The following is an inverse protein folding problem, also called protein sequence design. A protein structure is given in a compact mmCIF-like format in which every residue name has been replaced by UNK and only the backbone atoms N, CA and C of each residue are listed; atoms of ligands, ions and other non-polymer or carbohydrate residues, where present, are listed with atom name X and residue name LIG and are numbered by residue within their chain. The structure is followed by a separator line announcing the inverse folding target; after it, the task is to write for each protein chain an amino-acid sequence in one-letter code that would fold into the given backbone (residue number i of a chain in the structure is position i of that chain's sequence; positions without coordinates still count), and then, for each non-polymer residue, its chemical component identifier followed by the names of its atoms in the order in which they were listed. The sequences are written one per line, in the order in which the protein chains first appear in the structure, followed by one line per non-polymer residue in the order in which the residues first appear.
data_IF_506333654078
#
_entry.id   IF_506333654078
#
_cell.length_a   1.000
_cell.length_b   1.000
_cell.length_c   1.000
_cell.angle_alpha   90.00
_cell.angle_beta   90.00
_cell.angle_gamma   90.00
#
_symmetry.space_group_name_H-M   'P 1'
#
loop_
_entity.id
_entity.type
_entity.pdbx_description
1 polymer ?
#
# COMPACT_ATOMS: atom_id res chain seq x y z
N UNK A 1 21.07 -15.94 47.36
CA UNK A 1 21.16 -16.71 46.33
C UNK A 1 20.05 -15.73 45.56
N UNK A 2 20.83 -15.50 44.29
CA UNK A 2 20.22 -14.89 43.49
C UNK A 2 18.84 -15.23 42.72
N UNK A 3 17.77 -14.56 42.59
CA UNK A 3 16.41 -15.41 41.78
C UNK A 3 16.93 -15.08 40.34
N UNK A 4 17.39 -16.29 40.06
CA UNK A 4 17.20 -16.25 38.63
C UNK A 4 15.88 -16.93 37.68
N UNK A 5 15.81 -15.70 36.83
CA UNK A 5 14.40 -15.95 36.27
C UNK A 5 14.71 -17.01 35.01
N UNK A 6 13.87 -18.19 35.24
CA UNK A 6 13.97 -18.77 33.89
C UNK A 6 12.88 -18.59 33.31
N UNK A 7 12.61 -18.31 32.17
CA UNK A 7 11.85 -18.12 31.00
C UNK A 7 11.87 -19.69 30.17
N UNK A 8 10.83 -19.68 29.97
CA UNK A 8 11.08 -21.24 29.23
C UNK A 8 10.60 -20.76 28.01
N UNK A 9 11.20 -21.08 27.05
CA UNK A 9 11.18 -20.66 25.41
C UNK A 9 10.85 -22.13 24.95
N UNK A 10 9.04 -21.73 24.14
CA UNK A 10 8.89 -23.07 23.42
C UNK A 10 9.78 -23.15 22.19
N UNK A 11 10.38 -24.02 21.58
CA UNK A 11 11.14 -23.74 20.20
C UNK A 11 9.72 -23.71 19.19
N UNK A 12 9.84 -23.13 18.29
CA UNK A 12 9.13 -23.04 16.90
C UNK A 12 9.02 -24.20 16.34
N UNK A 13 7.72 -24.60 15.91
CA UNK A 13 7.19 -25.32 14.89
C UNK A 13 7.44 -24.56 13.57
N UNK A 14 8.83 -25.33 13.02
CA UNK A 14 9.33 -24.65 11.82
C UNK A 14 8.35 -25.58 10.17
N UNK A 15 7.67 -26.67 10.66
CA UNK A 15 7.53 -27.09 9.80
C UNK A 15 5.62 -26.67 8.92
N UNK A 16 5.08 -25.64 9.64
CA UNK A 16 4.24 -24.92 9.28
C UNK A 16 4.36 -23.38 9.39
N UNK A 17 4.43 -22.42 8.18
CA UNK A 17 4.26 -21.56 8.17
C UNK A 17 2.92 -20.73 9.33
N UNK A 18 2.79 -20.63 10.58
CA UNK A 18 1.83 -20.56 11.22
C UNK A 18 1.67 -18.96 11.76
N UNK A 19 0.73 -18.28 11.47
CA UNK A 19 1.02 -16.87 12.49
C UNK A 19 1.69 -16.72 13.87
N UNK A 20 1.90 -17.85 14.55
CA UNK A 20 2.81 -18.00 15.68
C UNK A 20 3.94 -17.46 15.18
N UNK A 21 4.76 -18.05 14.35
CA UNK A 21 6.10 -17.77 14.18
C UNK A 21 6.50 -16.26 13.77
N UNK A 22 5.10 -15.76 13.54
CA UNK A 22 5.47 -13.66 13.15
C UNK A 22 5.41 -13.19 14.36
N UNK A 23 4.41 -13.70 15.19
CA UNK A 23 4.25 -12.88 15.91
C UNK A 23 4.50 -13.23 17.82
N UNK A 24 5.02 -14.78 17.60
CA UNK A 24 5.79 -15.03 18.65
C UNK A 24 4.88 -15.40 19.99
N UNK A 25 3.27 -15.90 19.52
CA UNK A 25 2.06 -15.93 20.42
C UNK A 25 1.63 -16.99 20.24
N UNK A 26 1.41 -17.82 21.23
CA UNK A 26 0.24 -19.19 20.80
C UNK A 26 -1.00 -18.84 21.66
N UNK A 27 -1.65 -18.11 21.90
CA UNK A 27 -3.00 -17.53 22.50
C UNK A 27 -3.16 -16.90 21.26
N UNK A 28 -4.92 -17.32 21.49
CA UNK A 28 -5.89 -16.55 20.37
C UNK A 28 -5.79 -15.29 20.83
N UNK A 29 -6.66 -14.65 19.79
CA UNK A 29 -6.62 -12.69 19.71
C UNK A 29 -8.17 -12.47 18.64
N UNK A 30 -7.94 -11.19 18.95
CA UNK A 30 -9.19 -10.70 18.13
C UNK A 30 -8.55 -9.32 17.16
N UNK A 31 -9.41 -9.40 16.30
CA UNK A 31 -8.95 -7.94 14.97
C UNK A 31 -10.66 -7.30 14.84
N UNK A 32 -11.12 -6.05 15.17
CA UNK A 32 -12.50 -5.88 14.76
C UNK A 32 -12.28 -5.12 13.23
N UNK A 33 -12.41 -4.75 12.56
CA UNK A 33 -12.75 -4.44 11.34
C UNK A 33 -14.39 -3.26 11.30
N UNK A 34 -14.45 -2.41 11.79
CA UNK A 34 -15.93 -1.59 12.16
C UNK A 34 -16.66 -2.78 13.30
N UNK A 35 -18.00 -3.23 12.32
CA UNK A 35 -18.74 -3.78 13.62
C UNK A 35 -18.20 -5.49 13.48
N UNK A 36 -17.54 -5.58 12.95
CA UNK A 36 -17.28 -6.97 12.29
C UNK A 36 -16.08 -7.70 13.54
N UNK A 37 -15.83 -8.10 13.93
CA UNK A 37 -14.62 -9.24 15.29
C UNK A 37 -14.64 -10.58 14.32
N UNK A 38 -13.19 -10.15 14.26
CA UNK A 38 -12.05 -11.82 13.48
C UNK A 38 -11.95 -11.91 14.89
N UNK A 39 -11.85 -13.46 15.01
CA UNK A 39 -11.34 -13.95 16.17
C UNK A 39 -9.92 -15.31 15.75
N UNK A 40 -9.14 -14.67 15.87
CA UNK A 40 -7.66 -15.44 15.16
C UNK A 40 -7.08 -16.45 16.21
N UNK A 41 -6.76 -17.83 15.89
CA UNK A 41 -5.90 -18.89 16.73
C UNK A 41 -4.59 -18.97 15.99
N UNK A 42 -3.44 -18.41 16.36
CA UNK A 42 -2.30 -17.81 15.84
C UNK A 42 -1.22 -19.36 15.40
N UNK A 43 -2.16 -20.53 16.13
CA UNK A 43 -1.20 -21.62 16.32
C UNK A 43 -1.77 -22.75 15.10
N UNK A 44 -2.62 -22.30 14.32
CA UNK A 44 -3.62 -22.87 13.13
C UNK A 44 -3.48 -22.18 12.04
N UNK A 45 -3.42 -20.27 11.98
CA UNK A 45 -3.95 -19.93 11.39
C UNK A 45 -2.92 -19.49 10.34
N UNK A 46 -2.70 -19.70 8.79
CA UNK A 46 -1.65 -18.47 8.16
C UNK A 46 -1.58 -17.51 7.93
N UNK A 47 -0.31 -16.58 7.56
CA UNK A 47 -0.75 -15.39 7.13
C UNK A 47 -1.90 -15.10 5.99
N UNK A 48 -1.48 -16.74 4.91
CA UNK A 48 -2.92 -15.88 4.16
C UNK A 48 -4.58 -16.64 4.29
N UNK A 49 -4.50 -17.35 5.42
CA UNK A 49 -5.49 -17.73 6.10
C UNK A 49 -6.42 -16.21 6.76
N UNK A 50 -5.43 -15.61 7.07
CA UNK A 50 -6.02 -14.28 7.93
C UNK A 50 -6.49 -13.05 6.95
N UNK A 51 -5.01 -13.19 5.57
CA UNK A 51 -6.14 -12.56 4.54
C UNK A 51 -7.07 -13.29 3.86
N UNK A 52 -7.76 -14.05 3.77
CA UNK A 52 -9.01 -14.95 3.48
C UNK A 52 -9.91 -14.73 4.57
N UNK A 53 -9.68 -14.78 5.78
CA UNK A 53 -10.81 -14.46 7.22
C UNK A 53 -11.31 -12.74 7.01
N UNK A 54 -10.68 -11.96 6.22
CA UNK A 54 -10.72 -10.97 6.25
C UNK A 54 -11.31 -10.57 4.93
N UNK A 55 -11.10 -11.36 3.95
CA UNK A 55 -12.19 -11.18 2.66
C UNK A 55 -13.34 -11.73 2.93
N UNK A 56 -13.68 -12.99 3.48
CA UNK A 56 -14.60 -13.92 3.59
C UNK A 56 -15.75 -12.88 4.67
N UNK A 57 -15.05 -11.98 5.94
CA UNK A 57 -16.00 -11.69 6.58
C UNK A 57 -16.73 -9.81 5.96
N UNK A 58 -16.60 -9.89 4.23
CA UNK A 58 -16.78 -8.48 3.92
C UNK A 58 -16.92 -7.39 4.30
N UNK A 59 -15.66 -6.61 5.21
CA UNK A 59 -15.69 -5.86 5.84
C UNK A 59 -15.87 -4.61 4.91
N UNK A 60 -15.43 -4.77 3.51
CA UNK A 60 -15.36 -3.90 3.02
C UNK A 60 -13.78 -3.37 2.67
N UNK A 61 -12.62 -4.06 3.70
CA UNK A 61 -10.86 -4.43 3.06
C UNK A 61 -11.03 -5.54 2.52
N UNK A 62 -10.14 -5.58 1.27
CA UNK A 62 -9.87 -6.88 1.19
C UNK A 62 -8.30 -6.80 1.50
N UNK A 63 -7.60 -8.03 1.77
CA UNK A 63 -6.28 -8.27 2.50
C UNK A 63 -5.80 -9.06 1.26
N UNK A 64 -4.26 -9.10 1.30
CA UNK A 64 -3.57 -9.69 0.74
C UNK A 64 -2.28 -10.57 0.60
N UNK A 65 -1.92 -11.44 0.67
CA UNK A 65 -0.15 -11.66 0.59
C UNK A 65 0.58 -11.65 -0.42
N UNK A 66 1.64 -10.42 -0.81
CA UNK A 66 2.65 -10.61 -1.91
C UNK A 66 3.39 -11.56 -2.21
N UNK A 67 3.82 -12.12 -3.57
CA UNK A 67 4.25 -13.12 -3.74
C UNK A 67 5.71 -12.62 -2.74
N UNK A 68 6.28 -11.81 -2.18
CA UNK A 68 7.48 -11.62 -1.20
C UNK A 68 7.30 -11.87 0.62
N UNK A 69 5.50 -12.42 0.44
CA UNK A 69 5.34 -12.83 1.55
C UNK A 69 5.08 -11.54 2.70
N UNK A 70 4.92 -9.89 2.42
CA UNK A 70 4.40 -9.04 2.55
C UNK A 70 2.85 -9.36 3.06
N UNK A 71 2.11 -8.96 4.09
CA UNK A 71 0.79 -8.32 4.27
C UNK A 71 0.35 -7.29 3.79
N UNK A 72 -0.90 -7.30 3.23
CA UNK A 72 -1.07 -5.82 2.42
C UNK A 72 -2.81 -6.06 2.61
N UNK A 73 -3.11 -4.63 3.14
CA UNK A 73 -4.67 -4.35 3.28
C UNK A 73 -5.33 -3.46 2.19
N UNK A 74 -6.35 -3.19 1.59
CA UNK A 74 -6.84 -1.91 0.96
C UNK A 74 -8.53 -1.90 0.50
N UNK A 75 -8.87 -0.47 0.53
CA UNK A 75 -10.21 -0.19 0.29
C UNK A 75 -11.27 -1.00 -0.70
N UNK A 76 -11.69 -1.96 -0.89
CA UNK A 76 -12.56 -2.58 -1.75
C UNK A 76 -13.75 -2.06 -2.43
N UNK A 77 -14.12 -1.09 -2.09
CA UNK A 77 -15.44 -0.09 -2.94
C UNK A 77 -14.99 1.19 -3.15
N UNK A 78 -13.74 1.91 -2.47
CA UNK A 78 -13.76 3.74 -3.03
C UNK A 78 -13.42 3.45 -4.10
N UNK A 79 -14.19 4.39 -4.68
CA UNK A 79 -13.32 5.28 -5.94
C UNK A 79 -12.09 5.45 -6.19
N UNK A 80 -11.37 5.69 -4.95
CA UNK A 80 -10.09 6.06 -4.37
C UNK A 80 -9.29 5.21 -3.65
N UNK A 81 -9.66 3.73 -3.85
CA UNK A 81 -9.31 2.50 -2.44
C UNK A 81 -8.59 3.00 -1.15
N UNK A 82 -9.47 4.09 -0.89
CA UNK A 82 -9.30 4.23 1.07
C UNK A 82 -9.69 2.92 1.68
N UNK A 83 -9.00 3.20 2.92
CA UNK A 83 -9.62 2.79 3.91
C UNK A 83 -10.16 3.34 4.62
N UNK A 84 -11.81 3.14 4.69
CA UNK A 84 -12.85 4.23 5.23
C UNK A 84 -13.38 3.12 6.55
N UNK A 85 -12.43 2.26 7.07
CA UNK A 85 -13.11 1.63 8.04
C UNK A 85 -12.30 1.73 9.61
N UNK A 86 -12.55 2.24 11.06
CA UNK A 86 -11.81 1.32 11.34
C UNK A 86 -11.58 0.12 11.80
N UNK A 87 -9.71 -0.10 12.06
CA UNK A 87 -9.51 -1.16 12.11
C UNK A 87 -8.64 -1.23 13.90
N UNK A 88 -9.11 -2.30 14.60
CA UNK A 88 -9.09 -2.10 16.08
C UNK A 88 -8.10 -3.62 16.13
N UNK A 89 -7.13 -4.12 17.14
CA UNK A 89 -6.43 -4.89 17.30
C UNK A 89 -4.84 -5.01 17.98
N UNK A 90 -4.37 -6.23 18.48
CA UNK A 90 -3.13 -5.89 19.41
C UNK A 90 -2.00 -5.42 18.43
N UNK A 91 -1.52 -4.51 19.27
CA UNK A 91 -0.30 -3.62 18.77
C UNK A 91 0.68 -4.30 18.31
N UNK A 92 1.37 -5.66 18.68
CA UNK A 92 2.16 -6.14 18.73
C UNK A 92 1.98 -7.24 17.49
N UNK A 93 0.46 -7.31 16.71
CA UNK A 93 -0.39 -8.11 15.04
C UNK A 93 0.82 -6.80 14.60
N UNK A 94 0.50 -5.85 14.60
CA UNK A 94 0.53 -4.79 13.39
C UNK A 94 1.79 -4.42 13.51
N UNK A 95 2.91 -4.72 14.79
CA UNK A 95 4.37 -4.19 14.74
C UNK A 95 4.97 -5.48 13.92
N UNK A 96 4.27 -6.91 14.63
CA UNK A 96 4.79 -8.21 13.55
C UNK A 96 4.99 -7.96 12.20
N UNK A 97 3.75 -7.57 11.60
CA UNK A 97 3.42 -7.29 10.06
C UNK A 97 4.05 -6.12 9.74
N UNK A 98 4.80 -5.49 10.50
CA UNK A 98 5.66 -4.53 9.73
C UNK A 98 4.70 -3.06 9.41
N UNK A 99 3.50 -2.79 10.32
CA UNK A 99 2.96 -1.88 9.43
C UNK A 99 2.94 -0.43 11.01
N UNK A 100 3.64 -0.90 12.03
CA UNK A 100 3.86 0.41 13.34
C UNK A 100 5.16 -0.18 13.73
N UNK A 101 5.56 1.34 14.29
CA UNK A 101 6.78 0.63 15.22
C UNK A 101 6.12 0.61 17.06
N UNK A 102 7.04 -0.64 17.55
CA UNK A 102 6.82 -0.66 18.63
C UNK A 102 6.93 0.44 19.86
N UNK A 103 5.46 1.34 20.98
CA UNK A 103 6.28 2.01 21.97
C UNK A 103 6.37 1.90 23.02
N UNK A 104 7.71 0.61 22.99
CA UNK A 104 8.72 0.77 24.26
C UNK A 104 7.73 -0.28 25.10
N UNK A 105 6.56 -0.60 25.39
CA UNK A 105 5.84 -1.09 26.78
C UNK A 105 5.14 -2.73 26.02
N UNK A 106 6.07 -3.42 26.63
CA UNK A 106 5.35 -4.64 26.56
C UNK A 106 4.10 -4.96 27.10
N UNK A 107 3.55 -4.38 28.20
CA UNK A 107 2.55 -5.24 29.41
C UNK A 107 1.03 -4.82 28.12
N UNK A 108 1.00 -4.19 27.12
CA UNK A 108 -0.16 -3.81 26.55
C UNK A 108 -0.13 -3.95 24.98
N UNK A 109 0.83 -4.58 24.87
CA UNK A 109 1.15 -5.07 23.49
C UNK A 109 0.28 -5.82 22.83
N UNK A 110 -0.44 -6.53 23.46
CA UNK A 110 -1.67 -7.58 23.12
C UNK A 110 -2.85 -7.12 23.43
N UNK A 111 -3.31 -5.73 23.71
CA UNK A 111 -4.70 -5.55 23.80
C UNK A 111 -5.38 -5.44 22.64
N UNK A 112 -6.65 -6.10 22.55
CA UNK A 112 -7.36 -6.05 21.60
C UNK A 112 -7.81 -4.31 20.84
N UNK A 113 -7.61 -3.88 21.96
CA UNK A 113 -8.43 -2.42 21.88
C UNK A 113 -7.87 -1.26 21.57
N UNK A 114 -6.58 -1.92 20.78
CA UNK A 114 -5.61 -0.77 19.98
C UNK A 114 -5.75 -0.23 18.47
N UNK A 115 -6.00 1.21 18.19
CA UNK A 115 -6.82 1.61 17.06
C UNK A 115 -5.40 1.67 15.68
N UNK A 116 -5.21 0.67 15.50
CA UNK A 116 -4.30 0.58 14.09
C UNK A 116 -5.15 1.82 13.30
N UNK A 117 -6.47 1.73 12.58
CA UNK A 117 -6.35 2.64 11.38
C UNK A 117 -8.05 3.43 11.87
N UNK A 118 -7.94 4.32 11.89
CA UNK A 118 -9.21 4.91 12.29
C UNK A 118 -9.42 6.29 11.72
N UNK A 119 -10.47 6.59 10.38
CA UNK A 119 -10.52 7.28 9.45
C UNK A 119 -11.07 8.55 9.50
N UNK A 120 -11.53 8.79 10.78
CA UNK A 120 -12.07 9.80 11.54
C UNK A 120 -10.91 10.79 12.15
N UNK A 121 -9.59 10.45 12.43
CA UNK A 121 -8.20 10.60 12.87
C UNK A 121 -7.63 11.78 12.11
N UNK A 122 -6.82 12.69 12.32
CA UNK A 122 -6.42 13.60 10.79
C UNK A 122 -5.24 12.72 10.20
N UNK A 123 -4.87 13.14 9.25
CA UNK A 123 -4.08 12.66 8.62
C UNK A 123 -2.62 12.33 9.32
N UNK A 124 -1.75 13.55 9.99
CA UNK A 124 -1.14 14.01 9.92
C UNK A 124 -0.62 12.86 11.52
N UNK A 125 -1.29 12.60 11.96
CA UNK A 125 -1.15 12.20 13.04
C UNK A 125 -1.11 10.63 13.12
N UNK A 126 -2.18 10.12 12.13
CA UNK A 126 -2.23 8.92 11.84
C UNK A 126 -0.59 8.71 11.17
N UNK A 127 0.00 9.68 10.27
CA UNK A 127 1.03 9.30 9.78
C UNK A 127 2.23 9.06 10.51
N UNK A 128 1.84 9.98 11.60
CA UNK A 128 3.18 9.92 12.94
C UNK A 128 3.62 8.19 13.81
N UNK A 129 2.20 7.41 13.42
CA UNK A 129 2.25 5.90 13.96
C UNK A 129 2.92 5.26 13.14
N UNK A 130 3.21 5.69 11.63
CA UNK A 130 3.66 4.68 10.65
C UNK A 130 4.84 5.00 10.16
N UNK A 131 5.18 5.97 10.33
CA UNK A 131 6.52 6.80 9.69
C UNK A 131 7.92 6.28 9.68
N UNK A 132 7.90 4.64 10.35
CA UNK A 132 9.33 3.70 10.69
C UNK A 132 8.67 2.22 9.84
N UNK A 133 7.35 2.31 9.85
CA UNK A 133 6.93 0.99 9.00
C UNK A 133 7.58 1.11 7.72
N UNK A 134 8.18 0.19 7.04
CA UNK A 134 8.45 -0.39 6.12
C UNK A 134 7.58 -0.62 4.78
N UNK A 135 6.15 -0.58 5.20
CA UNK A 135 5.14 -0.94 4.14
C UNK A 135 3.66 -0.18 4.51
N UNK A 136 3.76 1.02 5.11
CA UNK A 136 2.18 1.41 4.77
C UNK A 136 2.33 3.14 4.42
N UNK A 137 1.94 3.11 3.32
CA UNK A 137 1.51 3.94 2.51
C UNK A 137 0.45 5.05 2.39
N UNK A 138 -0.24 5.92 3.48
CA UNK A 138 -1.28 6.70 2.78
C UNK A 138 -1.17 7.78 2.37
N UNK A 139 -0.68 7.24 1.00
CA UNK A 139 -0.75 8.60 -0.12
C UNK A 139 -1.62 9.64 -0.43
N UNK A 140 -1.85 10.93 0.21
CA UNK A 140 -2.13 11.81 -0.47
C UNK A 140 -1.39 12.91 -0.18
N UNK A 141 -0.30 12.90 -0.80
CA UNK A 141 0.43 13.87 -0.90
C UNK A 141 1.05 13.92 -2.35
N UNK A 142 1.38 14.05 -3.20
CA UNK A 142 2.43 13.55 -4.90
C UNK A 142 3.39 14.59 -3.92
N UNK A 143 4.46 13.14 -4.08
CA UNK A 143 5.83 13.61 -3.48
C UNK A 143 6.69 14.81 -4.86
N UNK A 144 6.64 16.27 -4.38
CA UNK A 144 7.86 16.48 -5.62
C UNK A 144 8.69 16.03 -6.07
N UNK A 145 9.46 15.41 -5.59
CA UNK A 145 10.68 14.45 -5.18
C UNK A 145 10.63 12.85 -6.16
N UNK A 146 11.20 12.61 -6.69
CA UNK A 146 10.21 11.36 -7.05
C UNK A 146 11.59 9.79 -6.78
N UNK A 147 12.86 10.13 -6.34
CA UNK A 147 13.53 9.42 -6.22
C UNK A 147 14.78 8.99 -4.63
N UNK A 148 14.90 8.39 -4.00
CA UNK A 148 15.20 8.19 -2.23
C UNK A 148 16.49 7.14 -2.84
N UNK A 149 16.77 7.47 -4.18
CA UNK A 149 18.42 6.64 -4.74
C UNK A 149 19.65 7.74 -3.44
N UNK A 150 20.30 7.27 -3.43
CA UNK A 150 22.14 7.22 -2.64
C UNK A 150 22.49 8.46 -3.85
N UNK A 151 22.52 9.13 -4.22
CA UNK A 151 22.92 10.02 -5.07
C UNK A 151 24.80 9.52 -5.05
N UNK A 152 25.07 9.43 -3.93
CA UNK A 152 26.76 9.21 -4.12
C UNK A 152 27.15 8.21 -2.67
N UNK A 153 27.73 7.44 -3.71
CA UNK A 153 28.52 6.45 -2.96
C UNK A 153 29.93 7.20 -2.55
N UNK A 154 30.63 7.77 -2.01
CA UNK A 154 31.96 8.41 -2.06
C UNK A 154 32.76 8.05 -1.04
N UNK A 155 33.45 7.43 -1.09
CA UNK A 155 34.60 6.98 -0.15
C UNK A 155 35.37 8.36 0.07
N UNK A 156 35.98 8.28 1.67
CA UNK A 156 36.51 9.26 2.49
C UNK A 156 37.60 9.25 2.05
N UNK A 157 37.98 10.82 1.30
CA UNK A 157 39.10 11.64 1.11
C UNK A 157 40.48 11.14 2.04
N UNK A 158 40.47 10.73 2.93
CA UNK A 158 41.74 10.01 3.71
C UNK A 158 42.01 8.65 3.43
N UNK A 159 41.31 8.05 3.12
CA UNK A 159 40.83 6.90 2.35
C UNK A 159 41.47 6.50 0.74
N UNK A 160 41.09 7.59 0.24
CA UNK A 160 41.34 7.89 -1.16
C UNK A 160 42.84 8.27 -1.47
N UNK A 161 43.05 9.64 -0.23
CA UNK A 161 44.76 9.37 -0.31
C UNK A 161 45.64 8.34 -0.02
N UNK A 162 45.01 7.92 1.32
CA UNK A 162 45.93 6.58 1.50
C UNK A 162 45.68 5.50 1.78
N UNK A 163 45.05 4.56 0.92
CA UNK A 163 44.77 3.21 0.75
C UNK A 163 45.60 2.21 1.94
N UNK A 164 46.66 2.61 1.86
CA UNK A 164 47.35 1.47 2.87
C UNK A 164 46.78 1.45 4.15
N UNK A 165 46.14 2.55 4.66
CA UNK A 165 45.03 2.31 6.22
C UNK A 165 44.19 1.97 6.22
N UNK A 166 43.78 0.79 4.91
CA UNK A 166 42.83 -0.39 5.18
C UNK A 166 43.79 -1.06 5.46
N UNK A 167 43.77 -1.79 6.85
CA UNK A 167 44.25 -3.10 7.17
C UNK A 167 43.66 -4.38 6.97
N UNK A 168 43.90 -4.45 5.42
CA UNK A 168 43.39 -5.65 4.57
C UNK A 168 44.40 -6.89 4.65
N UNK A 169 44.50 -8.27 4.91
CA UNK A 169 45.94 -8.54 4.33
C UNK A 169 45.25 -9.86 3.91
N UNK A 170 45.47 -11.00 2.88
CA UNK A 170 45.10 -11.81 2.08
C UNK A 170 45.70 -13.16 2.89
N UNK A 171 46.69 -12.57 3.32
CA UNK A 171 48.02 -13.52 3.59
C UNK A 171 48.84 -13.90 2.51
N UNK A 172 49.77 -14.78 2.23
CA UNK A 172 49.80 -15.72 1.84
C UNK A 172 50.33 -17.24 2.17
N UNK A 173 50.24 -18.50 1.09
CA UNK A 173 50.04 -19.47 1.64
C UNK A 173 51.63 -20.16 1.67
N UNK A 174 52.29 -21.10 2.45
CA UNK A 174 53.36 -21.62 2.14
C UNK A 174 52.99 -22.91 1.25
N UNK A 175 53.77 -22.99 -0.24
CA UNK A 175 53.85 -24.01 -0.85
C UNK A 175 54.48 -25.58 -0.58
N UNK A 176 53.33 -26.43 -0.25
CA UNK A 176 53.75 -27.56 0.37
C UNK A 176 53.69 -28.58 -0.74
N UNK A 177 54.25 -29.95 -0.96
CA UNK A 177 54.17 -30.90 -1.89
C UNK A 177 52.94 -31.66 -1.91
N UNK A 178 51.67 -31.50 -0.96
CA UNK A 178 50.71 -31.86 -0.73
C UNK A 178 49.16 -30.59 -1.13
N UNK A 179 48.24 -30.69 -2.12
CA UNK A 179 47.53 -29.90 -2.24
C UNK A 179 46.68 -28.84 -1.34
N UNK A 180 47.22 -28.82 -0.12
CA UNK A 180 46.66 -28.55 1.24
C UNK A 180 47.48 -27.28 1.51
N UNK A 181 46.57 -26.49 1.43
CA UNK A 181 46.78 -24.86 2.34
C UNK A 181 47.04 -25.15 3.25
N UNK A 182 48.31 -25.68 4.24
CA UNK A 182 47.77 -25.95 6.14
C UNK A 182 48.16 -24.28 6.60
N UNK A 183 49.21 -23.78 6.10
CA UNK A 183 49.48 -22.45 7.01
C UNK A 183 49.37 -21.15 6.50
N UNK A 184 48.86 -19.81 6.93
CA UNK A 184 48.25 -18.46 6.53
C UNK A 184 49.36 -17.65 7.02
N UNK A 185 50.03 -17.22 6.31
CA UNK A 185 50.98 -16.00 7.06
C UNK A 185 50.49 -14.51 6.78
N UNK A 186 50.77 -13.60 7.33
CA UNK A 186 50.27 -12.20 7.26
C UNK A 186 51.06 -11.92 6.29
N UNK A 187 50.83 -11.11 5.03
CA UNK A 187 51.83 -10.85 3.97
C UNK A 187 52.58 -9.00 4.64
N UNK A 188 51.93 -8.61 5.63
CA UNK A 188 52.31 -7.34 5.98
C UNK A 188 51.25 -6.54 6.18
N UNK A 189 51.81 -4.87 6.96
CA UNK A 189 50.82 -3.56 7.37
C UNK A 189 50.42 -2.60 6.11
N UNK A 190 51.35 -3.17 4.78
CA UNK A 190 50.69 -2.74 3.39
C UNK A 190 49.94 -3.04 2.59
N UNK A 191 49.35 -4.14 2.34
CA UNK A 191 48.91 -5.02 1.32
C UNK A 191 47.57 -4.70 0.62
N UNK A 192 47.90 -3.76 -0.41
CA UNK A 192 46.97 -3.31 -1.35
C UNK A 192 46.03 -3.98 -1.86
N UNK A 193 46.73 -4.91 -2.35
CA UNK A 193 46.08 -6.27 -3.44
C UNK A 193 44.50 -6.42 -3.06
N UNK A 194 43.99 -6.56 -1.89
CA UNK A 194 42.66 -6.86 -1.35
C UNK A 194 41.46 -5.62 -2.02
N UNK A 195 42.51 -4.59 -2.34
CA UNK A 195 41.98 -2.86 -2.97
C UNK A 195 41.74 -2.95 -4.50
N UNK A 196 42.95 -3.82 -4.48
CA UNK A 196 42.59 -3.91 -6.20
C UNK A 196 42.29 -4.91 -6.86
N UNK A 197 42.03 -5.85 -5.84
CA UNK A 197 41.01 -7.27 -6.01
C UNK A 197 39.89 -6.72 -6.44
N UNK A 198 38.91 -6.00 -4.95
CA UNK A 198 37.91 -5.29 -4.68
C UNK A 198 37.51 -4.17 -6.21
N UNK A 199 38.36 -3.59 -5.97
CA UNK A 199 38.07 -2.47 -7.40
C UNK A 199 37.89 -3.13 -8.62
N UNK A 200 38.97 -4.07 -8.95
CA UNK A 200 38.84 -5.37 -9.80
C UNK A 200 37.48 -6.27 -10.63
N UNK A 201 36.70 -6.43 -8.82
CA UNK A 201 35.73 -6.84 -9.18
C UNK A 201 34.57 -6.31 -9.76
N UNK A 202 34.67 -4.86 -10.00
CA UNK A 202 33.74 -4.46 -10.17
C UNK A 202 33.61 -5.16 -12.13
N UNK A 203 34.55 -5.16 -12.68
CA UNK A 203 34.35 -4.98 -13.49
C UNK A 203 34.93 -6.90 -14.35
N UNK A 204 34.96 -7.95 -13.30
CA UNK A 204 35.57 -8.68 -13.43
C UNK A 204 34.08 -9.86 -13.45
N UNK A 205 34.03 -10.28 -14.17
CA UNK A 205 32.66 -11.18 -14.28
C UNK A 205 32.96 -12.55 -13.26
N UNK A 206 31.61 -12.15 -12.48
CA UNK A 206 32.06 -12.96 -11.30
C UNK A 206 30.17 -13.42 -10.97
N UNK A 207 28.91 -12.87 -11.44
CA UNK A 207 28.00 -13.64 -11.65
C UNK A 207 27.65 -13.75 -12.39
N UNK A 208 26.22 -14.19 -12.32
CA UNK A 208 25.54 -15.78 -13.38
C UNK A 208 26.75 -16.28 -14.07
N UNK A 209 27.22 -17.49 -12.99
CA UNK A 209 28.25 -18.16 -13.65
C UNK A 209 29.20 -17.92 -13.84
N UNK A 210 29.69 -16.28 -14.20
CA UNK A 210 30.69 -15.64 -14.38
C UNK A 210 30.37 -15.41 -15.61
N UNK A 211 29.43 -15.33 -16.17
CA UNK A 211 29.47 -14.42 -17.62
C UNK A 211 29.30 -12.98 -17.45
N UNK A 212 28.86 -12.19 -16.04
CA UNK A 212 28.37 -11.08 -15.66
C UNK A 212 29.01 -10.29 -15.02
N UNK A 213 29.69 -9.25 -14.86
CA UNK A 213 30.31 -8.35 -13.96
C UNK A 213 29.15 -7.25 -12.87
N UNK A 214 29.46 -7.39 -11.83
CA UNK A 214 28.62 -6.36 -10.95
C UNK A 214 28.59 -5.00 -11.88
N UNK A 215 29.20 -4.07 -12.70
CA UNK A 215 28.63 -3.58 -13.36
C UNK A 215 27.88 -3.67 -14.19
N UNK A 216 27.40 -4.76 -15.30
CA UNK A 216 26.44 -5.15 -16.19
C UNK A 216 25.91 -5.26 -15.68
N UNK A 217 25.36 -6.09 -14.45
CA UNK A 217 24.24 -6.85 -14.00
C UNK A 217 23.41 -5.79 -13.38
N UNK A 218 24.11 -4.28 -12.63
CA UNK A 218 23.73 -3.25 -11.91
C UNK A 218 22.94 -2.57 -12.95
N UNK A 219 24.02 -2.58 -14.39
CA UNK A 219 23.21 -1.69 -15.52
C UNK A 219 21.89 -1.83 -16.12
N UNK A 220 22.19 -3.77 -16.09
CA UNK A 220 21.02 -4.38 -16.65
C UNK A 220 19.71 -4.22 -15.74
N UNK A 221 19.73 -4.01 -14.02
CA UNK A 221 18.92 -3.75 -12.94
C UNK A 221 18.46 -2.29 -12.85
N UNK A 222 19.06 -1.12 -13.51
CA UNK A 222 18.52 0.23 -13.73
C UNK A 222 17.80 -0.12 -15.16
N UNK A 223 18.00 -0.38 -15.99
CA UNK A 223 17.91 -0.86 -17.27
C UNK A 223 16.74 -0.77 -17.31
N UNK A 224 16.43 -2.07 -16.72
CA UNK A 224 14.71 -2.61 -16.24
C UNK A 224 14.02 -1.93 -15.46
N UNK A 225 14.60 -1.38 -14.63
CA UNK A 225 13.40 -0.25 -14.00
C UNK A 225 12.63 0.64 -14.65
N UNK A 226 14.23 1.28 -15.74
CA UNK A 226 13.54 2.69 -16.30
C UNK A 226 12.65 1.97 -17.38
N UNK A 227 13.45 0.83 -18.31
CA UNK A 227 11.73 0.55 -19.05
C UNK A 227 10.34 0.30 -18.26
N UNK A 228 10.68 -0.67 -17.25
CA UNK A 228 8.94 -0.56 -16.13
C UNK A 228 8.69 0.74 -15.85
N UNK A 229 9.59 1.85 -15.43
CA UNK A 229 8.72 3.20 -15.53
C UNK A 229 8.26 3.62 -16.08
N UNK A 230 8.88 4.24 -17.31
CA UNK A 230 8.24 4.13 -18.56
C UNK A 230 6.71 3.56 -18.79
N UNK A 231 6.93 2.61 -19.19
CA UNK A 231 6.00 1.25 -19.24
C UNK A 231 4.84 2.24 -18.29
N UNK A 232 5.20 1.81 -16.71
CA UNK A 232 4.18 2.63 -16.05
C UNK A 232 3.60 4.09 -16.29
N UNK A 233 4.17 4.79 -16.73
CA UNK A 233 4.02 6.50 -16.82
C UNK A 233 2.96 5.92 -18.25
N UNK A 234 3.45 5.83 -19.16
CA UNK A 234 2.89 5.24 -20.18
C UNK A 234 1.02 5.21 -19.91
N UNK A 235 1.33 3.78 -19.28
CA UNK A 235 -0.12 3.48 -19.12
C UNK A 235 -1.03 4.47 -17.77
N UNK A 236 -0.63 5.04 -17.12
CA UNK A 236 -0.94 5.56 -16.34
C UNK A 236 -1.85 7.08 -17.34
N UNK A 237 -0.73 7.47 -18.35
CA UNK A 237 -1.26 8.85 -19.27
C UNK A 237 -2.21 7.98 -20.55
N UNK A 238 -2.64 6.80 -20.63
CA UNK A 238 -3.92 6.25 -21.26
C UNK A 238 -4.83 6.33 -20.42
N UNK A 239 -4.58 5.74 -19.10
CA UNK A 239 -5.99 5.67 -18.46
C UNK A 239 -6.28 7.26 -17.94
N UNK A 240 -5.72 8.21 -17.45
CA UNK A 240 -6.33 9.00 -17.68
C UNK A 240 -7.06 9.47 -18.16
N UNK A 241 -6.53 9.53 -20.02
CA UNK A 241 -7.37 9.71 -21.20
C UNK A 241 -8.41 8.96 -21.25
N UNK A 242 -8.39 7.93 -21.28
CA UNK A 242 -9.69 6.87 -21.28
C UNK A 242 -10.73 7.65 -19.47
N UNK A 243 -10.25 7.70 -18.93
CA UNK A 243 -10.92 8.52 -17.91
C UNK A 243 -11.90 9.57 -18.23
N UNK A 244 -10.82 10.46 -18.78
CA UNK A 244 -11.51 11.77 -19.08
C UNK A 244 -12.90 11.68 -20.46
N UNK A 245 -12.36 10.55 -21.46
CA UNK A 245 -13.55 10.21 -22.07
C UNK A 245 -14.86 9.99 -21.80
N UNK A 246 -14.61 8.62 -20.49
CA UNK A 246 -15.68 8.25 -20.07
C UNK A 246 -16.17 9.39 -18.86
N UNK A 247 -15.90 10.11 -18.67
CA UNK A 247 -16.23 11.26 -18.31
C UNK A 247 -16.97 12.06 -18.91
N UNK A 248 -16.47 12.89 -20.28
CA UNK A 248 -17.23 13.38 -21.15
C UNK A 248 -18.12 12.43 -21.72
N UNK A 249 -18.22 11.11 -21.85
CA UNK A 249 -19.56 10.32 -22.34
C UNK A 249 -20.47 10.12 -21.52
N UNK A 250 -19.95 10.97 -20.12
CA UNK A 250 -21.20 10.47 -18.71
C UNK A 250 -21.79 11.86 -18.46
N UNK A 251 -21.04 12.97 -19.02
CA UNK A 251 -21.30 14.38 -18.81
C UNK A 251 -22.22 14.39 -20.06
N UNK A 252 -21.94 13.88 -21.58
CA UNK A 252 -23.43 13.93 -22.63
C UNK A 252 -24.00 13.33 -22.07
N UNK A 253 -24.91 12.24 -21.82
CA UNK A 253 -25.73 11.52 -21.17
C UNK A 253 -26.32 11.95 -20.19
N UNK A 254 -25.72 12.54 -19.13
CA UNK A 254 -26.24 13.86 -17.55
C UNK A 254 -26.24 15.11 -18.08
N UNK A 255 -25.99 15.52 -19.06
CA UNK A 255 -26.11 16.90 -19.11
C UNK A 255 -27.22 16.99 -20.13
N UNK A 256 -28.21 17.60 -19.08
CA UNK A 256 -29.77 18.39 -20.16
C UNK A 256 -28.75 19.70 -20.75
N UNK A 257 -29.65 19.60 -21.87
CA UNK A 257 -29.26 21.04 -22.43
C UNK A 257 -30.28 22.20 -21.46
N UNK A 258 -29.62 23.19 -20.86
CA UNK A 258 -30.79 24.04 -20.42
C UNK A 258 -31.38 24.44 -21.37
N UNK A 259 -30.94 24.91 -22.67
CA UNK A 259 -31.65 25.66 -23.78
C UNK A 259 -32.77 24.22 -24.02
N UNK A 260 -32.82 23.21 -24.38
CA UNK A 260 -34.35 22.43 -24.33
C UNK A 260 -34.93 21.99 -23.08
N UNK A 261 -34.72 22.12 -21.81
CA UNK A 261 -35.45 22.71 -20.98
C UNK A 261 -36.28 23.90 -20.63
N UNK A 262 -35.14 25.13 -21.16
CA UNK A 262 -35.97 26.29 -21.07
C UNK A 262 -36.98 26.19 -22.30
N UNK A 263 -36.62 25.82 -23.25
CA UNK A 263 -37.78 26.02 -24.47
C UNK A 263 -39.14 24.75 -24.08
N UNK A 264 -38.50 23.56 -23.64
CA UNK A 264 -39.72 22.80 -22.98
C UNK A 264 -40.77 23.56 -21.80
N UNK A 265 -39.84 24.23 -20.80
CA UNK A 265 -40.62 24.81 -19.90
C UNK A 265 -41.27 25.79 -20.77
N UNK A 266 -41.32 26.85 -21.19
CA UNK A 266 -42.21 27.63 -22.08
C UNK A 266 -42.91 27.27 -22.72
N UNK A 267 -42.40 26.10 -23.43
CA UNK A 267 -43.94 25.20 -24.01
C UNK A 267 -44.86 24.86 -23.10
N UNK A 268 -44.34 23.92 -22.23
CA UNK A 268 -45.45 23.83 -21.16
C UNK A 268 -46.23 25.18 -20.58
N UNK A 269 -45.40 25.94 -19.77
CA UNK A 269 -46.29 27.55 -19.68
C UNK A 269 -47.24 28.18 -20.53
N UNK A 270 -47.33 27.86 -22.07
CA UNK A 270 -47.95 27.94 -22.98
C UNK A 270 -49.57 27.19 -23.35
N UNK A 271 -48.74 25.70 -23.39
CA UNK A 271 -49.78 24.65 -22.78
C UNK A 271 -50.98 24.93 -21.64
N UNK A 272 -50.35 25.08 -20.62
CA UNK A 272 -50.87 25.34 -19.33
C UNK A 272 -52.38 26.62 -19.13
N UNK A 273 -51.48 27.55 -19.83
CA UNK A 273 -52.10 28.91 -19.94
C UNK A 273 -52.99 28.64 -20.92
N UNK A 274 -53.12 28.06 -22.27
CA UNK A 274 -54.13 27.76 -23.26
C UNK A 274 -55.46 26.91 -22.47
N UNK A 275 -54.72 25.52 -21.87
CA UNK A 275 -55.90 24.80 -20.61
C UNK A 275 -56.44 25.67 -19.82
N UNK A 276 -55.90 26.98 -19.22
CA UNK A 276 -56.51 27.31 -18.45
C UNK A 276 -57.58 28.21 -19.20
N UNK A 277 -57.25 28.67 -20.36
CA UNK A 277 -58.38 28.79 -20.90
C UNK A 277 -59.57 28.39 -21.64
N UNK A 278 -59.48 27.26 -21.32
CA UNK A 278 -60.10 25.83 -22.10
C UNK A 278 -61.29 26.29 -20.93
N UNK A 279 -60.43 26.10 -19.72
CA UNK A 279 -61.18 25.77 -18.33
C UNK A 279 -62.27 26.67 -17.99
N UNK A 280 -61.55 27.92 -18.31
CA UNK A 280 -62.34 28.76 -18.02
C UNK A 280 -63.95 29.49 -18.96
N UNK A 281 -63.33 28.64 -20.55
CA UNK A 281 -64.99 28.88 -21.34
C UNK A 281 -65.38 27.41 -21.22
N UNK A 282 -65.05 26.35 -20.36
CA UNK A 282 -65.98 25.68 -19.98
C UNK A 282 -66.57 25.79 -18.66
N UNK A 283 -66.19 26.79 -17.72
CA UNK A 283 -66.37 27.37 -16.40
C UNK A 283 -67.85 28.46 -16.87
N UNK A 284 -67.88 29.68 -18.15
CA UNK A 284 -69.01 29.73 -18.51
C UNK A 284 -69.86 28.89 -19.63
N UNK A 285 -69.45 27.97 -20.07
CA UNK A 285 -70.47 27.43 -20.26
C UNK A 285 -71.43 26.61 -19.24
N UNK A 286 -71.22 26.11 -18.37
CA UNK A 286 -71.13 25.51 -17.21
C UNK A 286 -72.42 26.33 -16.69
N UNK A 287 -71.89 27.53 -16.36
CA UNK A 287 -72.49 28.55 -15.57
C UNK A 287 -73.56 29.19 -16.55
N UNK A 288 -73.40 29.29 -18.20
CA UNK A 288 -74.32 29.34 -18.85
C UNK A 288 -76.01 28.52 -18.85
N UNK A 289 -75.15 26.89 -18.94
CA UNK A 289 -76.67 26.07 -18.55
C UNK A 289 -77.36 26.09 -17.53
N UNK A 290 -76.69 26.48 -16.20
CA UNK A 290 -77.28 26.69 -15.16
C UNK A 290 -78.27 27.78 -14.90
N UNK A 291 -77.69 28.69 -15.42
CA UNK A 291 -78.52 30.03 -15.52
C UNK A 291 -79.18 30.45 -16.11
N UNK A 292 -78.86 29.60 -17.30
CA UNK A 292 -80.33 30.10 -18.91
C UNK A 292 -81.12 28.40 -18.54
N UNK A 293 -80.76 27.62 -18.19
CA UNK A 293 -81.87 26.46 -17.85
C UNK A 293 -82.32 26.03 -16.93
N UNK A 294 -81.98 26.84 -15.63
CA UNK A 294 -82.33 27.06 -14.22
C UNK A 294 -83.56 27.79 -14.11
N UNK A 295 -83.76 28.51 -14.61
CA UNK A 295 -84.72 29.75 -14.86
C UNK A 295 -86.41 28.65 -15.29
N UNK A 296 -86.68 27.60 -14.24
CA UNK A 296 -88.39 27.57 -14.52
C UNK A 296 -88.58 26.96 -13.26
N UNK A 297 -89.52 28.35 -12.84
CA UNK A 297 -89.99 28.06 -11.10
C UNK A 297 -89.76 29.63 -10.45
N UNK A 298 -91.31 30.67 -11.42
CA UNK A 298 -91.79 31.32 -10.31
C UNK A 298 -93.47 30.85 -10.64
#
# INVERSE_FOLDING_TARGET
QANIRVETYKALDTSRETLENIVGRSQAFSIRIGATEIRIDPTKTTLRDLAKMINDANTGIIADVTPHGKFVLRGSRSLDFELKKVIQGPEALWTALGFIDPDGNPLNDWDEGFVFVNPFEHPKDQRMRYIKADALFIDKQIPKDPYRFVEKFAVNSTIKSNPETLAVDIGYTEENPNWDAKVFKPSGRANTGIVELLSALRNKKVLNDGLESFNEYLGSVVAELGVESETAMKIKSNTDLMKKEIDGERERVKGVSLDEEMANMIKYQQAFNAAARVMTAVDDMISRVIDKLGLVGR
#
